data_IF_821595903927
#
_entry.id   IF_821595903927
#
_cell.length_a   1.000
_cell.length_b   1.000
_cell.length_c   1.000
_cell.angle_alpha   90.00
_cell.angle_beta   90.00
_cell.angle_gamma   90.00
#
_symmetry.space_group_name_H-M   'P 1'
#
loop_
_entity.id
_entity.type
_entity.pdbx_description
1 polymer ?
#
# COMPACT_ATOMS: atom_id res chain seq x y z
N UNK A 1 58.12 -25.89 -56.22
CA UNK A 1 57.97 -25.29 -54.93
C UNK A 1 56.59 -24.46 -55.04
N UNK A 2 55.74 -25.36 -54.20
CA UNK A 2 54.33 -24.59 -54.18
C UNK A 2 54.05 -24.26 -53.05
N UNK A 3 53.68 -22.90 -52.90
CA UNK A 3 53.19 -22.07 -52.00
C UNK A 3 51.69 -21.94 -51.47
N UNK A 4 51.96 -22.71 -49.95
CA UNK A 4 50.16 -22.75 -49.37
C UNK A 4 50.30 -21.57 -48.59
N UNK A 5 49.14 -20.89 -48.71
CA UNK A 5 48.92 -19.80 -47.68
C UNK A 5 48.00 -19.68 -46.63
N UNK A 6 47.86 -19.74 -45.85
CA UNK A 6 47.38 -19.75 -44.62
C UNK A 6 46.27 -18.57 -44.27
N UNK A 7 44.87 -19.49 -44.62
CA UNK A 7 43.71 -18.67 -43.71
C UNK A 7 43.78 -18.09 -42.69
N UNK A 8 43.77 -17.11 -41.70
CA UNK A 8 43.72 -17.18 -40.07
C UNK A 8 42.48 -16.43 -40.35
N UNK A 9 41.40 -17.34 -39.36
CA UNK A 9 40.12 -17.05 -38.81
C UNK A 9 40.34 -16.20 -37.70
N UNK A 10 39.82 -15.06 -37.64
CA UNK A 10 39.74 -14.34 -36.14
C UNK A 10 38.33 -14.16 -36.12
N UNK A 11 38.57 -15.29 -34.55
CA UNK A 11 37.66 -15.47 -33.73
C UNK A 11 37.05 -14.28 -32.62
N UNK A 12 36.31 -13.31 -33.34
CA UNK A 12 35.73 -12.45 -32.60
C UNK A 12 34.66 -12.51 -30.85
N UNK A 13 35.66 -12.81 -29.93
CA UNK A 13 34.80 -13.55 -28.71
C UNK A 13 34.18 -11.77 -28.25
N UNK A 14 32.67 -11.78 -28.59
CA UNK A 14 31.64 -10.98 -28.19
C UNK A 14 31.47 -11.29 -26.51
N UNK A 15 32.05 -10.50 -25.83
CA UNK A 15 31.45 -10.20 -24.27
C UNK A 15 30.59 -9.76 -24.20
N UNK A 16 29.26 -10.32 -23.82
CA UNK A 16 27.79 -9.60 -23.97
C UNK A 16 27.86 -9.35 -22.42
N UNK A 17 27.92 -7.92 -21.96
CA UNK A 17 27.42 -7.36 -20.67
C UNK A 17 25.88 -7.88 -20.30
N UNK A 18 25.80 -8.72 -19.23
CA UNK A 18 24.88 -8.99 -18.72
C UNK A 18 24.79 -7.52 -17.77
N UNK A 19 23.99 -6.81 -18.44
CA UNK A 19 22.98 -5.42 -17.79
C UNK A 19 22.01 -5.78 -16.52
N UNK A 20 22.59 -6.14 -15.24
CA UNK A 20 21.49 -6.88 -14.16
C UNK A 20 20.75 -4.79 -14.16
N UNK A 21 19.95 -5.05 -15.03
CA UNK A 21 18.75 -4.02 -14.21
C UNK A 21 18.10 -4.35 -13.05
N UNK A 22 18.46 -2.69 -11.64
CA UNK A 22 18.31 -2.87 -10.72
C UNK A 22 16.42 -2.96 -10.74
N UNK A 23 15.85 -3.53 -9.69
CA UNK A 23 14.63 -3.65 -9.86
C UNK A 23 14.25 -2.20 -9.10
N UNK A 24 13.29 -1.73 -9.69
CA UNK A 24 12.83 -0.56 -8.95
C UNK A 24 12.50 -0.62 -7.82
N UNK A 25 12.63 0.34 -6.74
CA UNK A 25 12.59 0.74 -5.31
C UNK A 25 11.16 0.21 -4.95
N UNK A 26 10.05 0.15 -5.31
CA UNK A 26 8.61 0.20 -5.23
C UNK A 26 8.74 -1.37 -5.17
N UNK A 27 9.50 -2.17 -6.04
CA UNK A 27 9.46 -3.98 -6.32
C UNK A 27 10.35 -4.28 -5.28
N UNK A 28 11.14 -3.60 -4.42
CA UNK A 28 12.29 -4.10 -3.11
C UNK A 28 11.01 -4.82 -2.16
N UNK A 29 10.80 -6.01 -2.43
CA UNK A 29 9.64 -6.83 -0.84
C UNK A 29 11.18 -6.98 0.24
N UNK A 30 11.10 -6.71 1.27
CA UNK A 30 11.73 -6.64 2.26
C UNK A 30 11.18 -8.13 2.89
N UNK A 31 11.64 -9.64 3.50
CA UNK A 31 11.07 -10.38 4.63
C UNK A 31 11.87 -10.43 5.59
N UNK A 32 10.98 -10.80 7.02
CA UNK A 32 11.61 -10.97 7.65
C UNK A 32 10.78 -12.38 8.68
N UNK A 33 11.62 -12.70 9.70
CA UNK A 33 11.16 -14.17 10.44
C UNK A 33 11.04 -13.59 11.73
N UNK A 34 9.46 -13.83 12.29
CA UNK A 34 9.16 -13.50 13.35
C UNK A 34 9.36 -15.33 14.37
N UNK A 35 10.12 -14.90 15.31
CA UNK A 35 10.01 -16.42 16.01
C UNK A 35 9.20 -16.33 17.44
N UNK A 36 7.86 -17.10 17.91
CA UNK A 36 7.42 -16.73 18.84
C UNK A 36 7.85 -17.63 19.86
N UNK A 37 9.13 -18.00 19.79
CA UNK A 37 9.77 -18.56 21.10
C UNK A 37 11.04 -17.10 21.65
N UNK A 38 10.72 -16.50 21.02
CA UNK A 38 11.52 -14.87 21.26
C UNK A 38 10.76 -13.78 21.83
N UNK A 39 11.32 -13.01 22.81
CA UNK A 39 10.48 -11.92 23.21
C UNK A 39 11.42 -10.69 22.60
N UNK A 40 12.36 -11.09 22.19
CA UNK A 40 13.24 -9.66 21.27
C UNK A 40 12.28 -9.77 20.31
N UNK A 41 12.48 -8.29 19.84
CA UNK A 41 11.74 -7.77 18.63
C UNK A 41 12.60 -7.90 17.97
N UNK A 42 11.72 -8.08 16.27
CA UNK A 42 12.78 -8.28 15.16
C UNK A 42 12.64 -6.96 14.43
N UNK A 43 13.75 -6.33 13.26
CA UNK A 43 14.14 -5.10 13.37
C UNK A 43 14.13 -5.53 11.50
N UNK A 44 13.24 -5.00 10.68
CA UNK A 44 13.79 -4.47 9.70
C UNK A 44 14.75 -3.77 9.11
N UNK A 45 15.45 -3.54 8.34
CA UNK A 45 16.75 -2.95 7.30
C UNK A 45 16.32 -1.87 6.71
N UNK A 46 15.03 -1.88 6.00
CA UNK A 46 14.66 -0.23 5.26
C UNK A 46 13.91 0.18 6.30
N UNK A 47 14.22 2.13 6.07
CA UNK A 47 13.70 2.62 6.68
C UNK A 47 12.25 3.08 5.89
N UNK A 48 11.04 3.10 6.61
CA UNK A 48 10.00 2.94 6.00
C UNK A 48 9.56 4.66 6.24
N UNK A 49 9.61 5.48 5.38
CA UNK A 49 9.21 6.66 4.86
C UNK A 49 8.16 7.48 5.68
N UNK A 50 8.37 8.34 5.57
CA UNK A 50 7.18 9.18 6.93
C UNK A 50 5.72 9.31 5.35
N UNK A 51 4.84 9.08 6.00
CA UNK A 51 3.61 9.46 5.11
C UNK A 51 3.78 8.66 3.96
N UNK A 52 4.84 7.64 3.35
CA UNK A 52 4.12 6.68 2.27
C UNK A 52 3.79 5.53 3.09
N UNK A 53 2.39 4.87 1.89
CA UNK A 53 1.59 3.46 2.61
C UNK A 53 3.01 2.66 2.13
N UNK A 54 2.60 1.24 3.43
CA UNK A 54 3.30 0.01 2.95
C UNK A 54 2.61 -1.26 3.00
N UNK A 55 2.31 -2.02 2.57
CA UNK A 55 1.48 -3.30 2.37
C UNK A 55 2.66 -3.77 3.47
N UNK A 56 1.64 -4.92 5.07
CA UNK A 56 2.75 -5.59 5.03
C UNK A 56 1.72 -7.05 5.10
N UNK A 57 2.42 -8.31 4.86
CA UNK A 57 1.89 -8.79 4.87
C UNK A 57 2.06 -10.39 6.04
N UNK A 58 1.41 -11.09 6.93
CA UNK A 58 2.07 -11.67 7.59
C UNK A 58 1.46 -13.27 7.20
N UNK A 59 2.16 -14.08 7.58
CA UNK A 59 2.06 -15.42 6.82
C UNK A 59 2.15 -16.07 8.05
N UNK A 60 1.78 -17.37 8.72
CA UNK A 60 2.44 -18.52 9.50
C UNK A 60 0.48 -19.07 10.50
N UNK A 61 1.00 -19.92 11.25
CA UNK A 61 0.37 -20.69 12.61
C UNK A 61 1.26 -20.34 13.59
N UNK A 62 0.82 -20.51 14.84
CA UNK A 62 1.73 -20.57 15.81
C UNK A 62 1.70 -20.79 17.44
N UNK A 63 1.49 -21.12 18.15
CA UNK A 63 1.56 -20.90 19.41
C UNK A 63 1.99 -20.36 20.72
N UNK A 64 0.86 -19.87 21.53
CA UNK A 64 1.42 -19.24 22.69
C UNK A 64 1.10 -20.33 24.33
N UNK A 65 0.47 -20.99 24.11
CA UNK A 65 0.64 -22.25 24.87
C UNK A 65 1.62 -23.58 24.78
N UNK A 66 1.66 -23.97 26.39
CA UNK A 66 2.92 -25.00 25.89
C UNK A 66 2.61 -26.67 25.46
N UNK A 67 0.96 -26.77 25.07
CA UNK A 67 -0.09 -27.82 24.67
C UNK A 67 -1.42 -27.56 24.04
N UNK A 68 -1.97 -27.86 23.29
CA UNK A 68 -3.22 -27.95 22.70
C UNK A 68 -4.47 -29.19 22.90
N UNK A 69 -3.48 -30.41 23.81
CA UNK A 69 -4.04 -31.54 23.63
C UNK A 69 -5.76 -32.14 24.64
N UNK A 70 -5.78 -30.82 25.35
CA UNK A 70 -7.39 -30.98 25.74
C UNK A 70 -7.78 -29.48 25.16
N UNK A 71 -8.34 -29.54 24.12
CA UNK A 71 -9.22 -28.38 23.02
C UNK A 71 -10.15 -27.88 24.20
N UNK A 72 -10.72 -26.09 24.47
CA UNK A 72 -11.90 -25.46 24.98
C UNK A 72 -13.18 -26.17 23.92
N UNK A 73 -14.38 -26.42 25.16
CA UNK A 73 -15.47 -26.48 24.40
C UNK A 73 -16.08 -25.83 23.54
N UNK A 74 -15.73 -24.17 23.22
CA UNK A 74 -15.34 -23.92 22.34
C UNK A 74 -14.80 -23.50 21.23
N UNK A 75 -13.48 -24.12 21.25
CA UNK A 75 -12.49 -24.08 20.29
C UNK A 75 -12.78 -24.44 19.22
N UNK A 76 -12.50 -24.14 18.35
CA UNK A 76 -12.43 -24.72 17.29
C UNK A 76 -11.15 -25.66 16.99
N UNK A 77 -10.80 -26.42 15.81
CA UNK A 77 -9.96 -27.80 15.42
C UNK A 77 -8.43 -26.55 15.32
N UNK A 78 -7.95 -27.48 16.44
CA UNK A 78 -6.13 -27.32 15.81
C UNK A 78 -5.64 -27.50 14.64
N UNK A 79 -4.86 -26.71 14.07
CA UNK A 79 -3.79 -27.41 12.87
C UNK A 79 -2.54 -28.57 13.49
N UNK A 80 -2.16 -29.42 12.75
CA UNK A 80 -1.45 -30.30 13.25
C UNK A 80 0.10 -30.17 13.40
N UNK A 81 0.15 -29.24 12.78
CA UNK A 81 1.41 -28.61 13.14
C UNK A 81 1.30 -27.48 12.71
N UNK A 82 3.15 -26.30 13.31
CA UNK A 82 2.60 -24.73 12.16
C UNK A 82 3.11 -24.70 10.63
N UNK A 83 2.49 -23.91 10.33
CA UNK A 83 2.67 -23.82 8.97
C UNK A 83 4.52 -23.50 8.54
N UNK A 84 5.11 -22.50 9.86
CA UNK A 84 6.73 -22.18 9.83
C UNK A 84 7.12 -22.80 10.81
N UNK A 85 7.41 -24.34 11.19
CA UNK A 85 8.05 -24.54 12.42
C UNK A 85 9.16 -24.11 12.84
N UNK A 86 9.14 -23.80 14.35
CA UNK A 86 10.35 -23.27 15.17
C UNK A 86 11.44 -23.62 14.58
N UNK A 87 12.94 -23.02 14.92
CA UNK A 87 14.05 -24.31 14.47
C UNK A 87 14.60 -24.88 15.98
N UNK A 88 13.61 -24.57 17.06
CA UNK A 88 14.20 -25.31 18.48
C UNK A 88 13.09 -25.44 18.59
N UNK A 89 13.31 -26.58 19.63
CA UNK A 89 12.35 -27.35 20.36
C UNK A 89 11.10 -28.28 19.32
N UNK A 90 10.59 -28.72 20.09
CA UNK A 90 9.22 -29.65 19.36
C UNK A 90 7.98 -29.27 18.87
N UNK A 91 7.58 -28.98 17.30
CA UNK A 91 6.61 -28.07 17.27
C UNK A 91 5.08 -29.08 17.50
N UNK A 92 4.20 -28.80 17.74
CA UNK A 92 3.03 -29.24 18.17
C UNK A 92 1.95 -28.80 17.16
N UNK A 93 0.83 -29.31 17.48
CA UNK A 93 -1.12 -28.21 17.14
C UNK A 93 -0.71 -26.73 17.28
N UNK A 94 -1.33 -26.03 16.72
CA UNK A 94 -1.30 -24.67 16.74
C UNK A 94 -2.93 -24.36 16.88
N UNK A 95 -3.04 -23.07 17.31
CA UNK A 95 -4.32 -22.69 17.33
C UNK A 95 -4.08 -21.25 17.47
N UNK A 96 -3.39 -20.60 16.92
CA UNK A 96 -3.05 -19.16 16.67
C UNK A 96 -2.50 -18.91 15.34
N UNK A 97 -3.11 -17.78 14.30
CA UNK A 97 -2.41 -17.17 13.45
C UNK A 97 -2.13 -15.49 13.29
N UNK A 98 -1.46 -14.59 12.71
CA UNK A 98 -1.17 -13.91 12.88
C UNK A 98 -2.91 -12.65 13.31
N UNK A 99 -3.89 -12.93 12.78
CA UNK A 99 -5.39 -12.48 13.20
C UNK A 99 -6.22 -12.74 13.51
N UNK A 100 -6.25 -14.28 14.23
CA UNK A 100 -7.20 -14.80 14.64
C UNK A 100 -6.26 -16.25 15.91
N UNK A 101 -7.04 -16.18 16.87
CA UNK A 101 -7.36 -17.86 17.93
C UNK A 101 -8.55 -18.54 17.30
N UNK A 102 -7.90 -19.57 16.56
CA UNK A 102 -9.26 -20.72 16.33
C UNK A 102 -9.54 -21.87 17.05
N UNK A 103 -8.08 -21.98 17.99
CA UNK A 103 -7.88 -23.34 18.57
C UNK A 103 -7.59 -22.67 20.12
N UNK A 104 -7.85 -22.85 21.38
CA UNK A 104 -7.56 -22.97 22.53
C UNK A 104 -7.74 -24.16 23.36
N UNK A 105 -6.68 -24.27 24.20
CA UNK A 105 -6.94 -25.15 25.44
C UNK A 105 -8.22 -25.38 26.59
N UNK A 106 -8.92 -26.56 26.88
CA UNK A 106 -10.07 -26.08 28.02
C UNK A 106 -9.12 -25.47 29.48
N UNK A 107 -10.08 -24.68 29.87
CA UNK A 107 -10.05 -24.15 31.09
C UNK A 107 -9.27 -22.45 31.07
N UNK A 108 -8.74 -22.28 29.88
CA UNK A 108 -8.24 -21.27 29.15
C UNK A 108 -9.21 -20.24 29.50
N UNK A 109 -8.79 -18.07 29.78
CA UNK A 109 -9.84 -17.52 29.58
C UNK A 109 -10.43 -17.47 28.49
N UNK A 110 -10.10 -17.78 27.11
CA UNK A 110 -10.77 -17.64 25.43
C UNK A 110 -12.40 -19.10 26.36
N UNK A 111 -12.20 -20.11 26.65
CA UNK A 111 -13.52 -21.24 26.94
C UNK A 111 -14.04 -20.78 27.65
N UNK A 112 -13.20 -19.87 28.92
CA UNK A 112 -14.39 -19.16 30.08
C UNK A 112 -15.17 -17.69 29.06
N UNK A 113 -14.37 -17.26 28.43
CA UNK A 113 -15.19 -16.42 27.52
C UNK A 113 -16.09 -16.77 26.82
N UNK A 114 -17.40 -15.67 26.51
CA UNK A 114 -18.66 -15.76 25.40
C UNK A 114 -17.96 -15.61 24.00
N UNK A 115 -16.14 -15.71 23.94
CA UNK A 115 -16.25 -15.19 22.58
C UNK A 115 -16.19 -16.48 21.66
N UNK A 116 -17.00 -16.44 20.35
CA UNK A 116 -16.74 -17.52 19.49
C UNK A 116 -15.76 -17.98 18.94
N UNK A 117 -15.36 -18.81 18.61
CA UNK A 117 -14.15 -19.42 17.44
C UNK A 117 -14.72 -18.94 16.26
N UNK A 118 -13.83 -18.65 15.42
CA UNK A 118 -12.34 -17.72 15.68
C UNK A 118 -12.33 -16.69 16.40
N UNK A 119 -11.31 -16.38 17.48
CA UNK A 119 -11.48 -14.84 18.46
C UNK A 119 -10.21 -13.98 17.53
N UNK A 120 -10.74 -12.89 17.90
CA UNK A 120 -9.38 -11.80 16.82
C UNK A 120 -8.20 -12.29 17.97
N UNK A 121 -6.89 -12.12 17.36
CA UNK A 121 -5.86 -12.35 18.16
C UNK A 121 -5.38 -10.82 18.43
N UNK A 122 -4.42 -10.43 19.63
CA UNK A 122 -3.33 -9.36 19.33
C UNK A 122 -2.36 -9.61 19.55
N UNK A 123 -1.73 -11.04 19.95
CA UNK A 123 -0.32 -11.22 19.73
C UNK A 123 0.73 -11.06 19.11
N UNK A 124 0.67 -10.34 17.66
CA UNK A 124 2.03 -10.04 17.43
C UNK A 124 1.49 -8.21 17.30
N UNK A 125 2.50 -7.51 17.62
CA UNK A 125 2.80 -6.21 17.55
C UNK A 125 3.53 -5.16 16.75
N UNK A 126 3.31 -4.43 15.88
CA UNK A 126 4.09 -3.34 15.08
C UNK A 126 4.48 -2.58 16.12
N UNK A 127 5.73 -2.08 15.96
CA UNK A 127 6.59 -0.35 16.01
C UNK A 127 6.91 0.36 14.70
N UNK A 128 6.31 1.51 14.55
CA UNK A 128 6.97 2.07 13.57
C UNK A 128 7.58 3.68 13.87
N UNK A 129 8.02 3.82 15.31
CA UNK A 129 8.73 5.05 16.02
C UNK A 129 9.74 4.83 16.34
N UNK A 130 10.29 3.66 15.88
CA UNK A 130 11.69 3.10 16.90
C UNK A 130 11.51 1.81 18.46
N UNK A 131 10.44 1.40 18.28
CA UNK A 131 9.86 0.98 19.72
C UNK A 131 9.30 1.61 20.74
N UNK A 132 9.13 3.23 20.06
CA UNK A 132 8.24 3.31 21.57
C UNK A 132 6.87 3.22 22.00
N UNK A 133 5.74 2.90 20.81
CA UNK A 133 4.90 2.40 20.66
C UNK A 133 4.71 1.01 19.89
N UNK A 134 3.68 0.55 20.70
CA UNK A 134 3.63 -0.54 19.99
C UNK A 134 2.00 -1.47 19.80
N UNK A 135 1.53 -2.01 18.80
CA UNK A 135 0.30 -1.85 18.59
C UNK A 135 0.08 -3.41 17.58
N UNK A 136 -1.26 -3.94 17.93
CA UNK A 136 -1.40 -4.39 16.51
C UNK A 136 -1.95 -3.95 15.05
N UNK A 137 -1.06 -4.04 14.17
CA UNK A 137 -1.63 -3.60 13.32
C UNK A 137 -3.44 -4.08 13.06
N UNK A 138 -4.30 -3.21 12.68
CA UNK A 138 -5.73 -2.84 12.54
C UNK A 138 -6.02 -4.23 11.02
N UNK A 139 -6.86 -4.67 10.93
CA UNK A 139 -7.30 -5.64 9.78
C UNK A 139 -9.15 -5.75 10.15
N UNK A 140 -9.86 -5.97 8.64
CA UNK A 140 -10.84 -6.06 8.84
C UNK A 140 -11.04 -7.51 7.99
N UNK A 141 -9.89 -8.57 7.67
CA UNK A 141 -9.91 -9.46 6.87
C UNK A 141 -11.02 -10.69 7.55
N UNK A 142 -11.57 -11.45 6.98
CA UNK A 142 -12.15 -13.20 7.62
C UNK A 142 -11.59 -13.42 7.74
N UNK A 143 -11.56 -14.61 8.88
CA UNK A 143 -10.76 -16.02 9.09
C UNK A 143 -10.18 -16.44 8.03
N UNK A 144 -9.12 -16.85 7.64
CA UNK A 144 -8.61 -17.63 6.57
C UNK A 144 -7.45 -18.87 7.02
N UNK A 145 -8.29 -19.75 7.07
CA UNK A 145 -8.06 -21.37 7.50
C UNK A 145 -7.08 -21.89 6.80
N UNK A 146 -7.08 -21.10 5.41
CA UNK A 146 -6.21 -22.19 4.28
C UNK A 146 -5.21 -21.87 3.84
N UNK A 147 -4.89 -20.23 3.91
CA UNK A 147 -3.38 -19.37 3.76
C UNK A 147 -2.51 -19.13 4.78
N UNK A 148 -3.60 -18.37 6.51
CA UNK A 148 -3.14 -17.65 7.64
C UNK A 148 -2.28 -16.95 7.46
N UNK A 149 -2.85 -16.01 6.23
CA UNK A 149 -2.02 -15.00 5.50
C UNK A 149 -2.88 -13.80 5.55
N UNK A 150 -2.66 -12.83 6.17
CA UNK A 150 -3.03 -11.39 5.97
C UNK A 150 -2.22 -10.29 5.88
N UNK A 151 -2.81 -8.89 5.14
CA UNK A 151 -2.37 -7.88 4.66
C UNK A 151 -3.36 -7.04 5.91
N UNK A 152 -1.79 -6.45 6.22
CA UNK A 152 -2.01 -4.89 6.94
C UNK A 152 -1.32 -3.52 6.03
N UNK A 153 -2.53 -2.65 6.30
CA UNK A 153 -1.60 -1.37 5.30
C UNK A 153 -0.79 -0.38 6.73
N UNK A 154 0.44 -0.06 6.56
CA UNK A 154 0.99 0.57 7.71
C UNK A 154 1.70 2.16 6.91
N UNK A 155 1.39 3.03 7.48
CA UNK A 155 2.00 4.73 7.26
C UNK A 155 3.30 4.58 7.59
N UNK A 156 4.62 4.85 6.86
CA UNK A 156 6.00 4.71 7.07
C UNK A 156 5.85 6.38 8.65
N UNK A 157 7.13 6.15 9.31
CA UNK A 157 7.31 7.21 10.02
C UNK A 157 9.28 7.53 10.50
N UNK A 158 9.40 7.10 9.50
CA UNK A 158 11.03 7.40 9.26
C UNK A 158 12.22 6.21 10.30
N UNK A 159 11.26 5.35 10.36
CA UNK A 159 12.14 4.59 10.93
C UNK A 159 11.78 2.90 10.69
N UNK A 160 13.08 2.39 10.80
CA UNK A 160 12.42 0.27 10.17
C UNK A 160 11.56 0.43 11.35
N UNK A 161 10.84 -0.82 10.46
CA UNK A 161 9.57 -1.53 11.30
C UNK A 161 10.03 -3.12 12.27
N UNK A 162 9.81 -2.39 13.38
CA UNK A 162 9.94 -3.73 14.54
C UNK A 162 8.99 -4.19 14.63
N UNK A 163 8.54 -5.61 14.99
CA UNK A 163 7.57 -6.57 15.32
C UNK A 163 7.61 -7.56 16.12
N UNK A 164 7.20 -7.66 17.20
CA UNK A 164 7.46 -8.51 18.32
C UNK A 164 6.16 -9.79 18.61
N UNK A 165 5.97 -10.58 19.37
CA UNK A 165 5.15 -11.40 19.90
C UNK A 165 5.24 -10.65 21.45
N UNK A 166 3.77 -11.34 21.65
CA UNK A 166 3.77 -10.27 22.97
C UNK A 166 3.22 -11.46 23.46
N UNK A 167 4.01 -11.95 24.68
CA UNK A 167 3.60 -13.41 25.34
C UNK A 167 4.46 -13.36 26.62
N UNK A 168 4.25 -14.31 27.75
CA UNK A 168 5.40 -14.45 28.74
C UNK A 168 4.79 -15.91 28.96
N UNK A 169 5.35 -17.08 29.40
CA UNK A 169 6.79 -16.97 29.82
C UNK A 169 7.31 -17.04 27.86
N UNK A 170 8.20 -16.66 26.88
CA UNK A 170 8.48 -17.01 25.61
C UNK A 170 8.89 -18.73 25.06
N UNK A 171 9.53 -19.53 26.33
CA UNK A 171 10.16 -21.09 26.25
C UNK A 171 9.42 -22.13 25.98
N UNK A 172 7.63 -21.62 25.90
CA UNK A 172 7.06 -23.06 25.58
C UNK A 172 6.00 -22.22 23.92
N UNK A 173 6.36 -21.53 23.55
CA UNK A 173 5.48 -21.43 22.39
C UNK A 173 6.34 -22.44 20.82
N UNK A 174 5.74 -22.25 19.80
CA UNK A 174 6.48 -22.48 18.68
C UNK A 174 5.57 -22.02 17.48
N UNK A 175 6.32 -22.29 16.57
CA UNK A 175 5.75 -22.05 15.17
C UNK A 175 6.52 -20.25 15.03
N UNK A 176 6.18 -19.97 13.49
CA UNK A 176 7.19 -18.77 13.48
C UNK A 176 6.04 -18.22 12.48
N UNK A 177 6.04 -16.71 12.08
CA UNK A 177 5.21 -16.16 11.15
C UNK A 177 6.36 -15.40 10.20
N UNK A 178 6.01 -15.49 8.71
CA UNK A 178 6.75 -14.89 7.84
C UNK A 178 6.06 -13.43 7.56
N UNK A 179 6.58 -12.39 7.55
CA UNK A 179 6.37 -10.96 7.47
C UNK A 179 7.24 -10.86 6.07
N UNK A 180 6.34 -10.32 5.60
CA UNK A 180 6.56 -9.44 4.10
C UNK A 180 6.11 -7.94 3.89
N UNK A 181 7.16 -6.82 3.56
CA UNK A 181 7.15 -5.78 3.89
C UNK A 181 7.06 -4.86 2.50
N UNK A 182 6.34 -4.49 1.64
CA UNK A 182 6.43 -3.98 0.63
C UNK A 182 5.88 -2.33 0.41
N UNK A 183 6.49 -1.31 -0.12
CA UNK A 183 6.16 0.10 -0.39
C UNK A 183 4.92 0.20 -1.26
N UNK A 184 4.57 1.14 -1.36
CA UNK A 184 3.38 1.98 -2.36
C UNK A 184 4.54 2.04 -3.51
N UNK A 185 4.13 1.53 -4.86
CA UNK A 185 4.48 2.05 -6.21
C UNK A 185 3.67 3.92 -5.90
N UNK A 186 4.84 4.94 -6.31
CA UNK A 186 4.47 5.79 -6.43
C UNK A 186 5.01 6.67 -7.54
N UNK A 187 3.72 7.27 -8.37
CA UNK A 187 3.57 8.31 -9.21
C UNK A 187 3.51 9.17 -9.04
N UNK A 188 3.88 10.11 -10.13
CA UNK A 188 3.42 12.00 -10.31
C UNK A 188 2.50 12.27 -11.37
N UNK A 189 2.00 12.71 -11.47
CA UNK A 189 0.90 13.27 -12.25
C UNK A 189 0.98 14.67 -12.45
N UNK A 190 1.84 15.07 -13.48
CA UNK A 190 1.76 16.58 -13.91
C UNK A 190 0.41 17.06 -14.41
N UNK A 191 -0.24 18.42 -14.31
CA UNK A 191 -1.08 19.02 -14.83
C UNK A 191 -0.39 19.88 -15.77
N UNK A 192 0.67 20.18 -15.80
CA UNK A 192 1.00 20.65 -17.37
C UNK A 192 1.13 19.39 -18.42
N UNK A 193 0.84 18.28 -18.35
CA UNK A 193 0.94 16.59 -19.25
C UNK A 193 -0.04 16.57 -19.59
N UNK A 194 -0.62 16.60 -20.66
CA UNK A 194 -1.99 15.22 -21.46
C UNK A 194 -1.32 14.25 -21.79
N UNK A 195 -0.20 14.09 -21.39
CA UNK A 195 0.30 12.18 -21.38
C UNK A 195 -0.12 11.74 -20.36
N UNK A 196 -0.81 10.58 -20.63
CA UNK A 196 -1.15 9.54 -19.32
C UNK A 196 0.38 9.27 -18.81
N UNK A 197 0.36 9.08 -17.19
CA UNK A 197 1.06 7.95 -16.80
C UNK A 197 0.57 6.62 -16.55
N UNK A 198 1.57 6.00 -16.40
CA UNK A 198 1.58 4.43 -16.11
C UNK A 198 2.36 4.17 -15.26
N UNK A 199 2.19 3.07 -14.72
CA UNK A 199 2.39 2.40 -13.41
C UNK A 199 2.56 0.98 -13.94
N UNK A 200 4.13 0.59 -13.46
CA UNK A 200 4.76 -0.43 -13.68
C UNK A 200 4.38 -1.64 -13.18
N UNK A 201 3.10 -1.98 -12.07
CA UNK A 201 2.34 -2.84 -11.71
C UNK A 201 1.45 -3.51 -12.65
N UNK A 202 1.51 -4.58 -12.93
CA UNK A 202 0.42 -5.00 -13.91
C UNK A 202 -0.73 -5.41 -12.88
N UNK A 203 -2.10 -4.64 -13.11
CA UNK A 203 -3.54 -4.88 -11.77
C UNK A 203 -3.57 -6.25 -12.33
N UNK A 204 -3.57 -7.56 -11.73
CA UNK A 204 -4.10 -8.53 -11.99
C UNK A 204 -5.58 -8.70 -12.30
N UNK A 205 -6.15 -9.66 -13.31
CA UNK A 205 -7.36 -9.23 -13.12
C UNK A 205 -8.35 -10.08 -12.54
N UNK A 206 -9.76 -8.89 -11.84
CA UNK A 206 -10.40 -9.63 -10.65
C UNK A 206 -9.78 -9.09 -9.40
N UNK A 207 -8.61 -9.06 -8.90
CA UNK A 207 -7.92 -8.94 -7.94
C UNK A 207 -8.14 -7.41 -7.36
N UNK A 208 -8.26 -6.89 -6.12
CA UNK A 208 -8.56 -5.93 -5.66
C UNK A 208 -7.26 -5.04 -5.43
N UNK A 209 -7.18 -3.65 -5.54
CA UNK A 209 -6.09 -2.56 -5.53
C UNK A 209 -6.87 -1.48 -4.93
N UNK A 210 -5.73 -0.91 -4.30
CA UNK A 210 -5.90 0.46 -3.79
C UNK A 210 -5.20 1.30 -4.23
N UNK A 211 -5.64 2.62 -4.44
CA UNK A 211 -4.63 3.65 -4.78
C UNK A 211 -5.01 4.99 -4.08
N UNK A 212 -3.81 6.02 -3.71
CA UNK A 212 -4.17 7.05 -3.14
C UNK A 212 -3.58 8.23 -3.71
N UNK A 213 -4.80 9.68 -4.21
CA UNK A 213 -4.00 10.50 -4.61
C UNK A 213 -3.99 12.01 -3.66
N UNK A 214 -3.29 12.63 -3.39
CA UNK A 214 -2.93 13.57 -2.92
C UNK A 214 -1.87 14.83 -3.53
N UNK A 215 -2.60 15.76 -3.41
CA UNK A 215 -2.35 17.15 -4.11
C UNK A 215 -3.03 18.36 -4.09
N UNK A 216 -2.82 19.45 -4.77
CA UNK A 216 -3.69 20.41 -5.43
C UNK A 216 -3.02 20.78 -6.38
N UNK A 217 -3.83 21.61 -7.44
CA UNK A 217 -3.82 21.75 -8.87
C UNK A 217 -4.40 22.95 -9.69
N UNK A 218 -4.21 23.46 -10.56
CA UNK A 218 -5.01 24.31 -10.86
C UNK A 218 -5.11 23.93 -12.54
N UNK A 219 -6.88 24.10 -13.31
CA UNK A 219 -7.08 23.89 -14.56
C UNK A 219 -7.18 24.80 -15.66
N UNK A 220 -6.21 26.44 -14.73
CA UNK A 220 -6.77 27.69 -14.81
C UNK A 220 -5.20 28.58 -15.29
N UNK A 221 -5.28 28.95 -16.32
CA UNK A 221 -4.05 30.20 -16.50
C UNK A 221 -4.02 31.19 -15.25
N UNK A 222 -4.87 31.44 -14.28
CA UNK A 222 -4.93 32.20 -12.81
C UNK A 222 -6.08 32.25 -12.33
N UNK A 223 -6.21 33.08 -10.85
CA UNK A 223 -7.19 33.54 -10.08
C UNK A 223 -6.86 35.43 -10.55
N UNK A 224 -7.33 35.60 -11.44
CA UNK A 224 -7.06 37.34 -11.27
C UNK A 224 -8.23 37.83 -9.66
N UNK A 225 -9.69 36.96 -9.96
CA UNK A 225 -10.44 37.14 -8.46
C UNK A 225 -11.14 35.71 -8.34
N UNK A 226 -11.81 35.34 -7.16
CA UNK A 226 -12.47 34.35 -6.97
C UNK A 226 -13.95 34.44 -7.69
N UNK A 227 -14.58 33.55 -7.84
CA UNK A 227 -16.17 33.96 -8.74
C UNK A 227 -17.26 33.90 -7.47
N UNK A 228 -18.20 34.32 -7.88
CA UNK A 228 -19.35 34.49 -6.51
C UNK A 228 -19.63 33.51 -5.72
N UNK A 229 -19.16 32.10 -6.28
CA UNK A 229 -20.11 30.88 -5.70
C UNK A 229 -18.41 30.30 -5.06
N UNK A 230 -17.56 30.40 -5.51
CA UNK A 230 -16.08 29.50 -5.19
C UNK A 230 -15.52 30.03 -3.81
N UNK A 231 -14.64 29.21 -3.05
CA UNK A 231 -13.85 29.50 -1.91
C UNK A 231 -13.00 29.57 -2.34
N UNK A 232 -11.74 29.66 -0.96
CA UNK A 232 -10.68 30.51 -1.46
C UNK A 232 -9.97 29.59 -1.83
N UNK A 233 -9.21 29.80 -3.08
CA UNK A 233 -7.91 29.33 -3.53
C UNK A 233 -6.26 29.67 -2.85
N UNK A 234 -5.64 28.13 -2.79
CA UNK A 234 -4.62 28.69 -2.23
C UNK A 234 -3.41 29.21 -2.97
N UNK A 235 -2.75 29.64 -2.73
CA UNK A 235 -1.73 30.61 -2.99
C UNK A 235 -0.87 29.81 -3.97
N UNK A 236 -0.70 28.18 -3.25
CA UNK A 236 0.22 27.35 -4.47
C UNK A 236 -0.06 26.17 -4.19
N UNK A 237 0.26 25.39 -5.33
CA UNK A 237 0.02 23.77 -5.34
C UNK A 237 0.70 23.53 -4.30
N UNK A 238 0.13 22.18 -3.52
CA UNK A 238 0.73 21.39 -2.68
C UNK A 238 2.13 20.87 -3.07
N UNK A 239 1.92 20.42 -4.89
CA UNK A 239 3.16 19.70 -5.37
C UNK A 239 3.23 20.29 -6.21
N UNK A 240 4.43 21.34 -6.51
CA UNK A 240 4.63 22.48 -7.80
C UNK A 240 5.27 21.29 -8.65
N UNK A 241 4.69 22.22 -10.05
CA UNK A 241 5.11 21.54 -10.63
C UNK A 241 6.58 22.05 -11.60
N UNK A 242 6.98 21.34 -12.10
CA UNK A 242 8.55 22.16 -12.35
C UNK A 242 8.40 23.08 -13.54
N UNK A 243 9.87 23.24 -13.63
CA UNK A 243 10.11 23.80 -14.40
C UNK A 243 9.64 25.73 -15.15
N UNK A 244 8.29 25.70 -14.06
CA UNK A 244 7.54 27.35 -13.90
C UNK A 244 7.63 27.76 -12.91
N UNK A 245 7.19 29.11 -12.72
CA UNK A 245 6.23 29.15 -11.52
C UNK A 245 4.97 28.86 -11.65
N UNK A 246 4.00 28.37 -10.32
CA UNK A 246 3.19 27.67 -10.01
C UNK A 246 2.24 28.94 -9.42
N UNK A 247 1.01 28.83 -9.83
CA UNK A 247 -0.11 29.70 -9.17
C UNK A 247 -0.55 29.34 -8.14
N UNK A 248 -1.67 30.42 -8.08
CA UNK A 248 -2.78 29.90 -7.07
C UNK A 248 -4.07 28.42 -7.96
N UNK A 249 -4.41 27.95 -6.74
CA UNK A 249 -4.95 26.70 -7.03
C UNK A 249 -6.45 26.14 -6.46
N UNK A 250 -7.17 25.46 -7.27
CA UNK A 250 -8.46 25.37 -6.26
C UNK A 250 -9.09 23.89 -6.71
N UNK A 251 -7.87 23.15 -7.67
CA UNK A 251 -8.66 21.78 -7.56
C UNK A 251 -8.00 20.73 -6.74
N UNK A 252 -8.42 19.90 -5.99
CA UNK A 252 -7.64 18.40 -5.40
C UNK A 252 -8.35 17.00 -6.40
N UNK A 253 -7.74 15.92 -6.18
CA UNK A 253 -8.04 14.95 -7.20
C UNK A 253 -9.70 14.46 -6.62
N UNK A 254 -10.57 15.15 -5.92
CA UNK A 254 -11.96 14.42 -5.30
C UNK A 254 -12.98 15.88 -5.46
N UNK A 255 -12.59 16.84 -5.07
CA UNK A 255 -13.09 18.53 -5.34
C UNK A 255 -12.49 19.65 -6.16
N UNK A 256 -13.62 20.18 -6.97
CA UNK A 256 -13.10 21.66 -7.18
C UNK A 256 -13.82 23.01 -5.88
N UNK A 257 -12.84 23.48 -4.89
CA UNK A 257 -13.10 24.07 -3.75
C UNK A 257 -12.75 25.27 -4.35
N UNK A 258 -11.84 26.23 -5.03
CA UNK A 258 -12.00 27.28 -5.55
C UNK A 258 -11.87 27.38 -7.25
N UNK A 259 -12.33 28.36 -7.84
CA UNK A 259 -12.10 28.88 -9.32
C UNK A 259 -12.55 29.99 -9.58
N UNK A 260 -11.55 30.70 -10.73
CA UNK A 260 -11.71 31.95 -10.90
C UNK A 260 -12.95 32.49 -11.37
N UNK A 261 -13.22 33.98 -11.22
CA UNK A 261 -14.49 34.65 -12.31
C UNK A 261 -14.39 34.53 -13.25
N UNK A 262 -15.40 34.44 -14.05
CA UNK A 262 -15.18 33.86 -15.22
C UNK A 262 -15.18 32.58 -15.85
N UNK A 263 -15.13 31.75 -15.62
CA UNK A 263 -14.76 30.83 -15.40
C UNK A 263 -16.43 29.51 -15.40
N UNK A 264 -16.07 28.56 -16.28
CA UNK A 264 -17.60 28.01 -16.61
C UNK A 264 -18.36 27.30 -15.38
N UNK A 265 -17.72 27.32 -14.38
CA UNK A 265 -17.83 26.71 -13.28
C UNK A 265 -18.98 27.88 -12.17
N UNK A 266 -18.48 29.22 -12.61
CA UNK A 266 -19.61 30.36 -12.28
C UNK A 266 -21.05 30.46 -12.56
N UNK A 267 -21.18 29.88 -13.81
CA UNK A 267 -22.73 29.68 -14.33
C UNK A 267 -23.01 28.77 -13.33
N UNK A 268 -22.79 27.91 -12.55
CA UNK A 268 -23.59 26.93 -11.55
C UNK A 268 -23.77 27.52 -10.21
N UNK A 269 -24.61 27.04 -9.85
CA UNK A 269 -25.44 27.49 -8.37
C UNK A 269 -25.25 27.26 -7.82
N UNK A 270 -24.51 26.12 -7.59
CA UNK A 270 -23.47 25.11 -6.77
C UNK A 270 -22.45 25.80 -5.97
N UNK A 271 -22.46 25.61 -4.90
CA UNK A 271 -21.12 26.13 -4.58
C UNK A 271 -20.01 25.61 -4.00
N UNK A 272 -19.11 26.25 -3.66
CA UNK A 272 -17.89 25.25 -3.48
C UNK A 272 -17.51 24.50 -2.13
N UNK A 273 -17.36 23.50 -1.85
CA UNK A 273 -16.72 22.92 -2.77
C UNK A 273 -17.37 22.06 -3.07
N UNK A 274 -17.31 21.35 -4.50
CA UNK A 274 -17.83 20.05 -5.12
C UNK A 274 -17.66 19.30 -5.85
N UNK A 275 -18.23 18.11 -6.02
CA UNK A 275 -17.00 17.12 -6.82
C UNK A 275 -16.80 17.44 -7.91
N UNK A 276 -14.91 16.81 -8.25
CA UNK A 276 -14.58 16.98 -9.35
C UNK A 276 -14.62 15.83 -10.11
N UNK A 277 -15.45 15.69 -11.54
CA UNK A 277 -15.92 15.02 -12.06
C UNK A 277 -15.29 14.82 -13.52
N UNK A 278 -14.26 15.72 -13.71
CA UNK A 278 -13.70 15.78 -14.61
C UNK A 278 -12.20 16.03 -14.71
N UNK A 279 -11.71 16.52 -13.80
CA UNK A 279 -9.85 16.74 -14.27
C UNK A 279 -9.37 15.53 -14.68
N UNK A 280 -9.39 14.39 -13.49
CA UNK A 280 -8.50 13.50 -13.70
C UNK A 280 -9.42 11.98 -14.17
N UNK A 281 -8.79 11.36 -14.87
CA UNK A 281 -9.10 10.34 -15.19
C UNK A 281 -8.26 9.31 -15.11
N UNK A 282 -9.08 7.77 -14.66
CA UNK A 282 -8.00 6.48 -14.88
C UNK A 282 -8.50 5.41 -15.70
N UNK A 283 -7.42 4.91 -16.31
CA UNK A 283 -7.75 3.67 -17.08
C UNK A 283 -6.95 2.37 -16.38
N UNK A 284 -8.07 1.26 -16.44
CA UNK A 284 -7.48 -0.25 -15.93
C UNK A 284 -7.51 -1.01 -17.12
N UNK A 285 -7.52 -0.63 -18.44
CA UNK A 285 -7.69 -1.56 -19.74
C UNK A 285 -6.65 -1.30 -21.00
N UNK A 286 -5.27 -0.59 -20.06
CA UNK A 286 -4.94 -0.15 -21.23
C UNK A 286 -4.80 1.21 -21.85
N UNK A 287 -6.02 1.85 -21.41
CA UNK A 287 -6.22 2.97 -22.11
C UNK A 287 -7.49 3.35 -23.17
N UNK A 288 -8.17 1.98 -23.13
CA UNK A 288 -8.89 2.36 -24.05
C UNK A 288 -10.48 2.63 -23.56
N UNK A 289 -10.60 2.61 -21.89
CA UNK A 289 -11.58 3.63 -21.47
C UNK A 289 -10.84 4.39 -19.90
N UNK A 290 -11.61 5.22 -20.52
CA UNK A 290 -11.50 6.28 -19.25
C UNK A 290 -12.12 6.86 -18.17
N UNK A 291 -11.83 7.32 -17.02
CA UNK A 291 -13.68 7.45 -16.24
C UNK A 291 -12.63 8.15 -15.15
N UNK A 292 -13.58 9.10 -14.50
CA UNK A 292 -13.39 9.90 -13.14
C UNK A 292 -13.03 8.22 -11.76
N UNK A 293 -11.61 8.42 -11.30
CA UNK A 293 -12.48 7.64 -9.81
C UNK A 293 -12.99 8.01 -8.64
N UNK A 294 -14.21 7.69 -8.14
CA UNK A 294 -14.77 8.47 -7.49
C UNK A 294 -14.40 7.78 -6.17
N UNK A 295 -14.23 8.57 -4.72
CA UNK A 295 -14.48 8.64 -3.41
C UNK A 295 -15.75 8.77 -2.77
N UNK A 296 -16.38 8.09 -1.62
CA UNK A 296 -17.66 8.89 -0.58
C UNK A 296 -16.72 9.24 0.42
N UNK A 297 -15.78 9.84 0.54
CA UNK A 297 -14.81 10.60 1.39
C UNK A 297 -15.65 12.17 1.14
N UNK A 298 -15.61 12.91 2.39
CA UNK A 298 -15.81 13.84 2.20
C UNK A 298 -14.46 14.80 1.76
N UNK A 299 -15.31 15.98 1.39
CA UNK A 299 -13.46 17.10 1.67
C UNK A 299 -12.50 16.94 2.59
N UNK A 300 -11.66 17.12 2.08
CA UNK A 300 -10.77 17.09 3.19
C UNK A 300 -9.27 18.30 2.59
N UNK A 301 -9.42 18.95 3.56
CA UNK A 301 -8.80 20.55 3.06
C UNK A 301 -7.48 21.03 3.47
N UNK A 302 -6.97 19.59 4.59
CA UNK A 302 -6.01 19.50 4.91
C UNK A 302 -5.17 18.64 4.60
N UNK A 303 -5.49 17.91 4.10
CA UNK A 303 -4.25 16.62 3.43
C UNK A 303 -4.31 16.62 1.85
N UNK A 304 -5.55 17.06 1.19
CA UNK A 304 -6.25 16.82 -0.03
C UNK A 304 -6.07 15.34 -0.82
N UNK A 305 -6.52 14.48 -0.07
CA UNK A 305 -6.09 12.79 0.40
C UNK A 305 -7.20 12.15 0.05
N UNK A 306 -7.29 11.50 -0.85
CA UNK A 306 -8.42 10.62 -0.96
C UNK A 306 -7.97 9.14 -1.77
N UNK A 307 -8.43 8.07 -1.36
CA UNK A 307 -8.24 6.82 -1.76
C UNK A 307 -9.50 6.22 -1.92
N UNK A 308 -8.96 5.25 -2.86
CA UNK A 308 -9.79 4.61 -4.31
C UNK A 308 -9.87 3.32 -3.90
N UNK A 309 -10.98 2.49 -4.50
CA UNK A 309 -11.04 1.12 -4.45
C UNK A 309 -10.89 0.67 -5.73
N UNK A 310 -10.16 -0.18 -6.59
CA UNK A 310 -10.11 -0.47 -7.91
C UNK A 310 -10.20 -2.22 -7.97
N UNK A 311 -10.60 -2.60 -9.07
CA UNK A 311 -10.71 -4.51 -9.60
C UNK A 311 -9.77 -4.39 -10.80
N UNK A 312 -8.57 -4.80 -10.58
CA UNK A 312 -6.99 -4.73 -11.85
C UNK A 312 -8.16 -5.59 -13.41
N UNK A 313 -7.80 -5.00 -14.24
CA UNK A 313 -7.99 -5.70 -15.47
C UNK A 313 -6.75 -5.99 -16.93
N UNK A 314 -5.69 -6.87 -16.08
CA UNK A 314 -4.63 -7.60 -16.35
C UNK A 314 -3.94 -6.01 -16.82
N UNK A 315 -4.23 -5.10 -16.79
CA UNK A 315 -3.15 -4.21 -17.33
C UNK A 315 -2.34 -2.88 -16.29
N UNK A 316 -1.51 -2.23 -16.19
CA UNK A 316 -1.14 -1.16 -15.18
C UNK A 316 -2.13 -0.14 -15.64
N UNK A 317 -2.41 0.55 -14.08
CA UNK A 317 -3.20 1.65 -13.61
C UNK A 317 -2.13 2.52 -14.70
N UNK A 318 -3.29 3.81 -15.40
CA UNK A 318 -2.96 4.41 -16.59
C UNK A 318 -3.80 5.87 -15.71
N UNK A 319 -3.34 6.53 -15.51
CA UNK A 319 -3.94 8.44 -15.39
C UNK A 319 -3.64 9.44 -15.73
N UNK A 320 -4.53 10.38 -16.74
CA UNK A 320 -3.92 11.30 -16.87
C UNK A 320 -5.12 12.67 -16.40
N UNK A 321 -4.59 13.87 -16.85
CA UNK A 321 -5.76 14.87 -16.81
C UNK A 321 -6.34 15.02 -17.77
N UNK A 322 -7.70 15.70 -17.80
CA UNK A 322 -8.34 16.07 -19.48
C UNK A 322 -8.17 17.89 -19.64
N UNK A 323 -7.44 18.65 -19.57
CA UNK A 323 -7.94 19.99 -18.92
C UNK A 323 -6.80 20.66 -20.54
N UNK A 324 -7.18 21.49 -21.17
CA UNK A 324 -6.53 22.02 -22.24
C UNK A 324 -6.63 23.63 -22.34
N UNK A 325 -5.98 24.42 -22.38
CA UNK A 325 -4.68 24.25 -22.82
C UNK A 325 -3.92 23.91 -21.56
N UNK A 326 -3.36 22.81 -21.57
CA UNK A 326 -2.09 22.17 -20.14
C UNK A 326 -0.76 23.07 -19.95
N UNK A 327 -0.66 24.05 -20.98
CA UNK A 327 0.25 24.87 -20.60
C UNK A 327 0.09 25.76 -19.89
N UNK A 328 -1.38 26.07 -19.03
CA UNK A 328 -1.53 27.18 -18.10
C UNK A 328 -1.96 26.53 -16.77
N UNK A 329 -2.12 25.05 -16.69
CA UNK A 329 -2.31 24.63 -15.43
C UNK A 329 -0.68 24.84 -14.46
N UNK A 330 -1.32 24.23 -12.93
CA UNK A 330 -0.14 24.69 -12.36
C UNK A 330 -0.53 23.57 -10.62
N UNK A 331 0.37 22.48 -11.16
CA UNK A 331 0.50 21.72 -9.60
C UNK A 331 0.49 20.01 -10.17
N UNK A 332 0.91 19.73 -8.80
CA UNK A 332 0.81 18.09 -9.36
C UNK A 332 0.25 17.22 -8.53
N UNK A 333 -0.10 16.24 -8.75
CA UNK A 333 -0.66 15.21 -7.74
C UNK A 333 0.15 13.78 -7.69
N UNK A 334 0.42 13.20 -6.71
CA UNK A 334 1.23 12.20 -5.93
C UNK A 334 -0.02 11.15 -5.92
N UNK A 335 0.54 9.86 -6.56
CA UNK A 335 -0.30 8.95 -6.84
C UNK A 335 0.51 7.79 -5.72
N UNK A 336 -0.18 6.86 -4.78
CA UNK A 336 0.65 5.57 -4.11
C UNK A 336 -0.63 4.49 -4.81
N UNK A 337 0.43 3.69 -5.29
CA UNK A 337 -0.71 2.14 -5.53
C UNK A 337 -0.02 1.33 -5.23
N UNK A 338 -1.29 0.44 -4.43
CA UNK A 338 -1.08 -0.61 -3.48
C UNK A 338 -1.96 -1.84 -4.01
N UNK A 339 -1.66 -3.19 -4.12
CA UNK A 339 -2.60 -4.13 -3.95
C UNK A 339 -3.61 -4.02 -2.70
N UNK A 340 -4.29 -4.38 -2.68
CA UNK A 340 -5.80 -4.35 -1.55
C UNK A 340 -5.47 -4.89 -0.72
N UNK A 341 -5.82 -4.86 0.89
CA UNK A 341 -5.72 -5.82 2.09
C UNK A 341 -6.87 -6.52 2.19
#
# INVERSE_FOLDING_TARGET
MKNMRRLANSLTLCTGMLLLAAAPAWAQKEELWLESQSGTPIRGTAVLKRGTPYLLTMKGTYNTWKTLANTGSKSGKPEPTPLFPSPKGANKQVGIDPEFVFAWPAGSSLDKSSQPSPARASSIQVSLDGGKTWKHPSSTAPFNATDHAYNYELAGDDNALQVRFVDNPYSDNYGRVQISVQPAEELWLDSRSGAPIRSELVLGKGKPYRFTMQGTFSAWGGFTAAGANSGKPEPTPMFPSPNRANQQVGIDPEFVFAWPKGSGLEKSPEPSPRRNTGSIEISLDGGKTWKHPSSTAPFNATDHKYTYEVSGDGNALQVRFLDKPYGDNSGRVRIFLLPGA
#
